data_IF_425541328571
#
_entry.id   IF_425541328571
#
_cell.length_a   1.000
_cell.length_b   1.000
_cell.length_c   1.000
_cell.angle_alpha   90.00
_cell.angle_beta   90.00
_cell.angle_gamma   90.00
#
_symmetry.space_group_name_H-M   'P 1'
#
loop_
_entity.id
_entity.type
_entity.pdbx_description
1 polymer ?
#
# COMPACT_ATOMS: atom_id res chain seq x y z
N UNK A 1 2.07 25.47 2.04
CA UNK A 1 1.91 24.75 3.38
C UNK A 1 3.64 24.03 2.83
N UNK A 2 4.61 24.40 3.60
CA UNK A 2 5.62 23.47 3.64
C UNK A 2 5.91 21.98 4.33
N UNK A 3 6.78 21.30 3.15
CA UNK A 3 7.63 19.83 3.84
C UNK A 3 9.13 20.29 4.45
N UNK A 4 8.90 20.84 5.50
CA UNK A 4 9.71 20.54 6.34
C UNK A 4 10.01 19.63 7.36
N UNK A 5 10.98 19.42 8.25
CA UNK A 5 11.50 18.37 9.27
C UNK A 5 9.93 18.48 10.23
N UNK A 6 9.74 19.60 10.69
CA UNK A 6 8.26 19.46 11.39
C UNK A 6 7.37 18.39 10.88
N UNK A 7 7.06 18.91 9.37
CA UNK A 7 5.96 18.02 8.89
C UNK A 7 6.19 16.84 8.82
N UNK A 8 7.52 16.56 7.87
CA UNK A 8 8.09 14.83 8.25
C UNK A 8 7.70 14.57 9.57
N UNK A 9 8.15 14.76 10.25
CA UNK A 9 8.01 14.54 12.17
C UNK A 9 6.71 13.99 12.35
N UNK A 10 5.83 14.74 11.86
CA UNK A 10 4.36 14.62 12.43
C UNK A 10 4.09 12.86 11.59
N UNK A 11 4.27 12.92 10.31
CA UNK A 11 3.91 12.08 9.31
C UNK A 11 4.47 10.77 9.75
N UNK A 12 6.19 10.73 10.47
CA UNK A 12 6.20 9.77 11.04
C UNK A 12 5.58 9.02 12.50
N UNK A 13 5.41 10.67 13.30
CA UNK A 13 4.59 9.39 14.02
C UNK A 13 3.40 9.15 14.38
N UNK A 14 2.86 9.69 13.05
CA UNK A 14 1.35 8.95 12.65
C UNK A 14 1.83 7.51 12.17
N UNK A 15 2.81 7.36 11.58
CA UNK A 15 3.30 5.85 11.11
C UNK A 15 3.70 5.20 11.92
N UNK A 16 4.19 5.59 13.10
CA UNK A 16 4.81 4.45 14.45
C UNK A 16 3.14 4.44 14.79
N UNK A 17 2.09 4.88 14.99
CA UNK A 17 1.11 4.46 15.72
C UNK A 17 0.33 3.36 14.17
N UNK A 18 0.83 3.60 13.17
CA UNK A 18 0.09 3.08 12.36
C UNK A 18 0.63 1.29 12.47
N UNK A 19 -0.64 0.05 12.63
CA UNK A 19 0.22 -1.24 12.73
C UNK A 19 1.14 -1.63 11.22
N UNK A 20 0.57 -1.25 10.01
CA UNK A 20 1.10 -0.93 8.76
C UNK A 20 2.53 -0.38 8.61
N UNK A 21 3.26 0.41 9.93
CA UNK A 21 4.18 1.24 10.28
C UNK A 21 4.15 2.28 9.05
N UNK A 22 3.16 2.29 8.20
CA UNK A 22 3.28 3.65 7.36
C UNK A 22 1.68 4.41 6.80
N UNK A 23 2.56 6.00 6.50
CA UNK A 23 1.22 6.79 7.08
C UNK A 23 0.97 7.63 5.47
N UNK A 24 0.20 7.84 4.71
CA UNK A 24 0.00 8.35 3.23
C UNK A 24 -0.65 10.06 3.81
N UNK A 25 0.06 11.04 2.99
CA UNK A 25 -0.51 12.68 3.22
C UNK A 25 -1.28 12.63 1.64
N UNK A 26 -2.33 13.02 0.92
CA UNK A 26 -2.19 13.04 0.19
C UNK A 26 -2.25 14.96 -0.40
N UNK A 27 -1.94 14.69 -1.68
CA UNK A 27 -1.69 16.42 -2.36
C UNK A 27 -2.84 16.66 -3.33
N UNK A 28 -3.71 15.93 -3.90
CA UNK A 28 -4.83 16.19 -4.57
C UNK A 28 -5.16 17.48 -4.06
N UNK A 29 -6.19 18.09 -4.69
CA UNK A 29 -6.09 19.56 -4.90
C UNK A 29 -7.72 19.31 -4.59
N UNK A 30 -8.36 18.41 -5.10
CA UNK A 30 -9.95 18.14 -4.95
C UNK A 30 -10.26 16.41 -5.33
N UNK A 31 -11.85 16.03 -4.85
CA UNK A 31 -11.80 14.93 -5.70
C UNK A 31 -12.38 14.41 -7.46
N UNK A 32 -12.11 15.69 -7.69
CA UNK A 32 -11.89 15.59 -9.37
C UNK A 32 -10.69 15.76 -9.62
N UNK A 33 -9.74 15.25 -8.98
CA UNK A 33 -8.19 15.28 -9.38
C UNK A 33 -7.93 14.21 -9.80
N UNK A 34 -7.64 13.64 -10.66
CA UNK A 34 -7.24 12.36 -11.28
C UNK A 34 -5.82 11.71 -11.45
N UNK A 35 -4.85 12.82 -11.06
CA UNK A 35 -3.64 12.56 -10.98
C UNK A 35 -3.20 12.11 -9.26
N UNK A 36 -2.78 10.93 -8.91
CA UNK A 36 -2.29 10.43 -7.39
C UNK A 36 -1.29 11.34 -7.46
N UNK A 37 -0.55 12.11 -6.10
CA UNK A 37 0.52 12.51 -5.97
C UNK A 37 0.43 12.70 -4.25
N UNK A 38 0.91 11.73 -3.46
CA UNK A 38 1.45 11.29 -2.51
C UNK A 38 2.80 11.80 -1.55
N UNK A 39 2.59 12.39 -0.30
CA UNK A 39 4.07 11.69 0.43
C UNK A 39 3.70 10.73 1.30
N UNK A 40 4.33 10.12 1.50
CA UNK A 40 4.34 8.41 2.30
C UNK A 40 5.64 8.14 3.36
N UNK A 41 5.20 8.53 4.53
CA UNK A 41 6.16 8.07 5.30
C UNK A 41 6.23 6.60 5.43
N UNK A 42 6.86 5.63 5.53
CA UNK A 42 7.46 4.15 5.69
C UNK A 42 8.49 4.09 6.60
N UNK A 43 8.48 3.39 7.64
CA UNK A 43 9.05 2.63 8.62
C UNK A 43 9.60 1.21 8.11
N UNK A 44 11.10 1.11 8.61
CA UNK A 44 11.71 -0.07 9.15
C UNK A 44 10.03 -1.48 9.39
N UNK A 45 10.21 -2.70 8.86
CA UNK A 45 9.33 -3.19 8.98
C UNK A 45 7.66 -3.41 8.06
N UNK A 46 7.47 -2.49 7.38
CA UNK A 46 6.39 -1.88 6.67
C UNK A 46 6.45 -3.12 5.49
N UNK A 47 5.32 -3.61 5.62
CA UNK A 47 5.22 -4.80 4.11
C UNK A 47 3.96 -4.26 3.58
N UNK A 48 4.46 -3.94 2.10
CA UNK A 48 4.39 -3.47 0.54
C UNK A 48 4.17 -5.06 0.06
N UNK A 49 2.68 -5.23 -0.36
CA UNK A 49 2.86 -6.09 -1.27
C UNK A 49 3.15 -5.99 -2.76
N UNK A 50 3.57 -7.39 -3.43
CA UNK A 50 3.92 -6.97 -4.90
C UNK A 50 3.13 -6.64 -5.33
N UNK A 51 3.05 -5.53 -5.92
CA UNK A 51 1.67 -4.70 -6.91
C UNK A 51 2.28 -4.21 -8.53
N UNK A 52 1.20 -4.14 -9.21
CA UNK A 52 1.56 -3.26 -10.42
C UNK A 52 0.48 -2.16 -10.80
N UNK A 53 0.69 -1.11 -11.51
CA UNK A 53 -0.45 -0.47 -12.15
C UNK A 53 -0.24 -0.59 -13.38
N UNK A 54 -1.65 -1.08 -13.47
CA UNK A 54 -1.86 -1.44 -15.10
C UNK A 54 -2.05 -0.68 -16.43
N UNK A 55 -2.59 0.64 -15.97
CA UNK A 55 -2.72 1.91 -16.59
C UNK A 55 -1.81 2.97 -16.84
N UNK A 56 -1.25 3.15 -15.13
CA UNK A 56 0.11 4.63 -15.36
C UNK A 56 1.34 3.65 -15.07
N UNK A 57 2.05 5.07 -15.43
CA UNK A 57 3.72 4.59 -14.79
C UNK A 57 3.80 5.64 -13.17
N UNK A 58 4.43 4.93 -12.18
CA UNK A 58 4.72 5.55 -11.18
C UNK A 58 6.11 5.89 -11.23
N UNK A 59 5.96 7.16 -10.71
CA UNK A 59 7.60 8.17 -10.16
C UNK A 59 7.29 8.13 -8.76
N UNK A 60 8.94 7.61 -8.13
CA UNK A 60 9.05 7.75 -6.99
C UNK A 60 10.22 8.43 -6.94
N UNK A 61 10.10 9.17 -5.60
CA UNK A 61 11.43 10.07 -5.45
C UNK A 61 11.45 10.27 -3.84
N UNK A 62 12.53 10.03 -3.26
CA UNK A 62 12.88 9.69 -1.84
C UNK A 62 13.36 10.72 -1.22
N UNK A 63 12.87 11.61 -0.03
CA UNK A 63 12.83 13.01 0.41
C UNK A 63 13.64 12.94 0.78
N UNK A 64 13.77 11.58 2.40
CA UNK A 64 14.78 11.11 2.88
C UNK A 64 14.85 9.71 3.16
N UNK A 65 15.88 9.03 4.51
CA UNK A 65 15.84 8.17 4.56
C UNK A 65 16.86 6.60 3.64
N UNK A 66 16.57 5.89 3.52
CA UNK A 66 16.79 4.60 2.59
C UNK A 66 15.69 3.94 2.08
N UNK A 67 15.15 3.34 0.82
CA UNK A 67 14.98 2.01 0.43
C UNK A 67 15.35 1.26 -0.36
N UNK A 68 14.60 0.59 -0.94
CA UNK A 68 15.18 -0.16 -2.38
C UNK A 68 13.77 -0.76 -2.98
N UNK A 69 13.17 0.06 -4.13
CA UNK A 69 12.54 -0.46 -5.21
C UNK A 69 13.11 -1.94 -5.20
N UNK A 70 11.79 -2.64 -5.46
CA UNK A 70 12.59 -4.13 -5.90
C UNK A 70 11.38 -4.24 -7.13
N UNK A 71 11.46 -5.11 -8.35
CA UNK A 71 10.97 -5.50 -9.83
C UNK A 71 11.10 -6.55 -9.64
N UNK A 72 10.01 -7.37 -9.99
CA UNK A 72 9.48 -8.45 -9.88
C UNK A 72 9.17 -9.11 -11.35
N UNK A 73 9.05 -10.27 -11.43
CA UNK A 73 8.72 -10.83 -13.20
C UNK A 73 7.46 -10.98 -12.97
N UNK A 74 6.66 -11.72 -13.96
CA UNK A 74 5.11 -12.04 -13.82
C UNK A 74 4.93 -13.35 -12.89
N UNK A 75 6.22 -13.76 -12.15
CA UNK A 75 5.87 -14.77 -10.95
C UNK A 75 5.80 -14.38 -9.84
N UNK A 76 6.03 -12.97 -9.91
CA UNK A 76 6.69 -12.47 -8.19
C UNK A 76 8.15 -12.58 -8.22
N UNK A 77 9.25 -13.19 -8.77
CA UNK A 77 10.72 -13.18 -8.51
C UNK A 77 10.93 -12.19 -8.68
N UNK A 78 12.22 -11.84 -7.85
CA UNK A 78 12.92 -10.30 -8.14
C UNK A 78 13.78 -10.28 -9.65
N UNK A 79 14.01 -9.49 -9.76
CA UNK A 79 14.88 -8.79 -11.15
C UNK A 79 15.49 -8.23 -11.41
N UNK A 80 15.13 -6.85 -9.68
CA UNK A 80 16.05 -5.59 -10.18
C UNK A 80 15.78 -5.35 -8.94
N UNK A 81 17.08 -4.59 -8.21
CA UNK A 81 16.84 -3.66 -7.29
C UNK A 81 17.13 -2.76 -7.55
N UNK A 82 16.86 -1.35 -7.16
CA UNK A 82 17.18 -0.34 -7.17
C UNK A 82 17.35 0.63 -5.58
N UNK A 83 18.39 0.89 -5.83
CA UNK A 83 18.38 0.94 -4.37
C UNK A 83 18.05 2.65 -4.14
N UNK A 84 17.70 3.80 -3.21
CA UNK A 84 17.59 4.69 -3.04
C UNK A 84 18.05 5.30 -1.97
N UNK A 85 18.80 5.95 -2.09
CA UNK A 85 19.50 7.10 -0.81
C UNK A 85 19.94 8.14 -1.11
N UNK A 86 19.27 9.30 -0.74
CA UNK A 86 19.53 11.28 -1.31
C UNK A 86 21.01 11.09 -0.93
N UNK A 87 21.62 10.43 -0.10
CA UNK A 87 22.85 11.23 0.88
C UNK A 87 24.04 10.50 -0.08
N UNK A 88 23.71 9.34 -1.18
CA UNK A 88 24.80 9.33 -2.09
C UNK A 88 23.95 9.62 -3.23
N UNK A 89 23.04 10.59 -3.58
CA UNK A 89 22.60 11.18 -4.95
C UNK A 89 22.20 10.19 -5.49
N UNK A 90 21.11 9.28 -4.84
CA UNK A 90 20.31 8.55 -5.70
C UNK A 90 18.53 8.61 -5.63
N UNK A 91 18.30 9.77 -5.48
CA UNK A 91 16.93 10.39 -5.64
C UNK A 91 15.55 9.41 -5.63
N UNK A 92 15.67 8.77 -6.84
CA UNK A 92 14.04 8.15 -6.99
C UNK A 92 14.37 7.49 -8.04
N UNK A 93 13.38 6.72 -8.86
CA UNK A 93 13.50 6.28 -9.73
C UNK A 93 11.70 5.97 -10.54
N UNK A 94 11.46 5.80 -11.72
CA UNK A 94 10.40 4.94 -12.49
C UNK A 94 9.91 3.69 -12.70
N UNK A 95 8.82 3.37 -12.04
CA UNK A 95 7.88 2.23 -12.79
C UNK A 95 7.78 2.44 -13.80
N UNK A 96 7.91 1.05 -14.69
CA UNK A 96 6.94 1.54 -15.54
C UNK A 96 6.02 1.40 -15.41
N UNK A 97 4.57 1.34 -16.49
CA UNK A 97 3.21 0.56 -16.43
C UNK A 97 2.98 -0.49 -17.04
N UNK A 98 2.99 -1.68 -15.93
CA UNK A 98 2.01 -2.89 -16.04
C UNK A 98 3.73 -3.66 -15.23
N UNK A 99 4.34 -2.87 -14.18
CA UNK A 99 5.40 -3.61 -13.68
C UNK A 99 5.43 -4.22 -12.64
N UNK A 100 5.46 -5.52 -12.37
CA UNK A 100 5.24 -5.66 -10.80
C UNK A 100 6.46 -5.46 -9.83
N UNK A 101 6.41 -4.84 -9.07
CA UNK A 101 7.09 -4.47 -7.50
C UNK A 101 6.96 -4.06 -6.24
N UNK A 102 7.52 -3.82 -5.65
CA UNK A 102 7.55 -3.58 -3.78
C UNK A 102 8.56 -2.78 -3.73
N UNK A 103 8.49 -2.19 -2.35
CA UNK A 103 9.55 -1.88 -1.95
C UNK A 103 9.70 -2.55 -0.20
N UNK A 104 10.89 -2.26 -0.37
CA UNK A 104 11.61 -2.81 1.01
C UNK A 104 12.55 -0.90 1.46
N UNK A 105 12.22 -1.01 3.46
CA UNK A 105 12.14 -0.05 4.05
C UNK A 105 13.55 -0.32 4.49
N UNK A 106 14.71 0.09 4.33
CA UNK A 106 15.61 -0.22 5.05
C UNK A 106 16.40 1.14 6.45
N UNK A 107 15.39 2.08 6.07
CA UNK A 107 15.43 3.43 7.23
C UNK A 107 14.31 4.16 7.18
N UNK A 108 13.87 4.58 8.25
CA UNK A 108 12.90 5.74 8.26
C UNK A 108 12.57 6.70 7.00
N UNK A 109 11.35 6.47 5.90
CA UNK A 109 11.83 7.14 5.11
C UNK A 109 10.75 7.64 4.72
N UNK A 110 10.73 8.93 3.92
CA UNK A 110 9.67 9.60 3.51
C UNK A 110 9.78 9.57 1.55
N UNK A 111 8.89 9.45 0.79
CA UNK A 111 8.50 9.03 -0.51
C UNK A 111 7.80 9.98 -0.76
N UNK A 112 7.83 10.68 -2.06
CA UNK A 112 6.93 11.09 -3.22
C UNK A 112 6.56 10.49 -4.07
N UNK A 113 5.43 10.23 -3.84
CA UNK A 113 4.75 8.85 -5.27
C UNK A 113 3.93 9.87 -5.92
N UNK A 114 3.86 9.63 -7.48
CA UNK A 114 3.03 10.11 -8.53
C UNK A 114 2.54 9.19 -9.58
N UNK A 115 1.30 9.36 -9.65
CA UNK A 115 1.16 8.51 -10.89
C UNK A 115 -0.60 8.60 -11.43
N UNK A 116 -1.07 8.86 -12.77
CA UNK A 116 -2.26 9.37 -13.53
C UNK A 116 -3.38 7.89 -12.59
N UNK A 117 -4.45 8.67 -12.71
CA UNK A 117 -5.45 7.73 -11.78
C UNK A 117 -5.63 8.29 -10.35
N UNK A 118 -6.78 8.07 -9.59
CA UNK A 118 -7.09 8.09 -8.25
C UNK A 118 -7.03 6.91 -7.51
N UNK A 119 -6.41 7.38 -6.49
CA UNK A 119 -5.53 5.81 -5.71
C UNK A 119 -6.90 5.54 -5.14
N UNK A 120 -7.28 3.84 -5.19
CA UNK A 120 -7.65 2.68 -5.23
C UNK A 120 -9.15 3.02 -6.45
N UNK A 121 -8.65 3.53 -7.55
CA UNK A 121 -9.27 3.66 -8.90
C UNK A 121 -8.89 3.27 -10.27
N UNK A 122 -7.31 3.32 -9.76
CA UNK A 122 -6.04 3.44 -10.77
C UNK A 122 -6.09 1.73 -10.91
N UNK A 123 -6.60 1.23 -10.97
CA UNK A 123 -6.72 -0.35 -11.50
C UNK A 123 -5.36 -1.31 -10.60
N UNK A 124 -4.99 -0.58 -9.67
CA UNK A 124 -3.37 -1.64 -9.43
C UNK A 124 -4.16 -2.55 -9.02
N UNK A 125 -3.23 -3.58 -9.13
CA UNK A 125 -3.17 -5.05 -8.90
C UNK A 125 -2.44 -5.37 -7.96
N UNK A 126 -2.79 -6.34 -6.81
CA UNK A 126 -1.89 -7.32 -6.09
C UNK A 126 -1.12 -8.61 -6.93
N UNK A 127 0.05 -8.35 -6.58
CA UNK A 127 0.05 -10.24 -6.76
C UNK A 127 -0.12 -11.03 -6.30
N UNK A 128 -0.89 -12.21 -6.35
CA UNK A 128 -1.56 -12.80 -5.54
C UNK A 128 -0.97 -14.20 -5.89
N UNK A 129 0.27 -13.73 -4.73
CA UNK A 129 1.03 -15.07 -4.70
C UNK A 129 -0.18 -16.66 -4.12
N UNK A 130 -1.20 -16.39 -3.44
CA UNK A 130 -2.25 -17.02 -3.58
C UNK A 130 -2.88 -18.05 -4.64
N UNK A 131 -3.12 -17.41 -5.55
CA UNK A 131 -3.31 -17.77 -7.16
C UNK A 131 -2.78 -19.00 -7.56
N UNK A 132 -1.23 -18.72 -7.02
CA UNK A 132 0.03 -19.66 -7.75
C UNK A 132 -0.03 -21.06 -6.83
N UNK A 133 -0.29 -20.78 -5.85
CA UNK A 133 -0.77 -21.75 -4.92
C UNK A 133 -1.69 -22.10 -4.72
N UNK A 134 -3.12 -21.99 -4.44
CA UNK A 134 -4.41 -22.62 -5.22
C UNK A 134 -4.40 -23.29 -6.18
N UNK A 135 -3.61 -22.86 -7.23
CA UNK A 135 -3.37 -23.93 -8.36
C UNK A 135 -2.50 -25.10 -8.24
N UNK A 136 -1.49 -25.26 -7.52
CA UNK A 136 -0.85 -25.94 -6.94
C UNK A 136 -1.84 -26.69 -5.75
N UNK A 137 -2.41 -26.04 -5.51
CA UNK A 137 -2.82 -26.75 -3.71
C UNK A 137 -4.00 -27.91 -4.52
N UNK A 138 -4.76 -27.40 -5.71
CA UNK A 138 -5.64 -28.22 -6.21
C UNK A 138 -5.23 -28.87 -7.29
N UNK A 139 -3.96 -29.33 -7.32
CA UNK A 139 -3.45 -30.20 -8.00
C UNK A 139 -3.23 -31.57 -7.04
N UNK A 140 -2.76 -30.75 -5.92
CA UNK A 140 -2.14 -31.79 -4.73
C UNK A 140 -3.64 -32.37 -3.64
N UNK A 141 -4.68 -31.71 -4.21
CA UNK A 141 -6.09 -32.50 -3.71
C UNK A 141 -6.45 -32.31 -1.61
N UNK A 142 -5.45 -31.29 -1.47
CA UNK A 142 -5.57 -31.30 -0.14
C UNK A 142 -6.67 -29.64 -0.09
N UNK A 143 -7.62 -30.43 0.72
CA UNK A 143 -8.71 -28.99 1.28
C UNK A 143 -7.62 -28.36 2.34
N UNK A 144 -7.18 -27.34 2.38
CA UNK A 144 -7.03 -26.35 3.40
C UNK A 144 -7.77 -24.60 3.08
N UNK A 145 -8.68 -24.94 3.32
CA UNK A 145 -9.50 -23.57 3.56
C UNK A 145 -8.94 -22.80 5.45
N UNK A 146 -7.89 -22.23 5.45
CA UNK A 146 -7.70 -21.90 6.39
C UNK A 146 -7.61 -20.27 6.04
N UNK A 147 -8.48 -19.17 6.49
CA UNK A 147 -8.23 -18.19 6.44
C UNK A 147 -7.10 -17.55 7.19
N UNK A 148 -5.73 -17.23 6.69
CA UNK A 148 -4.98 -16.26 7.09
C UNK A 148 -5.45 -15.12 8.32
N UNK A 149 -6.23 -15.41 9.30
CA UNK A 149 -6.08 -14.49 10.24
C UNK A 149 -4.63 -14.16 10.78
N UNK A 150 -4.28 -13.17 10.45
CA UNK A 150 -3.60 -11.89 11.49
C UNK A 150 -4.48 -11.23 11.68
N UNK A 151 -6.15 -11.51 11.51
CA UNK A 151 -6.73 -10.48 12.84
C UNK A 151 -6.34 -10.89 14.02
N UNK A 152 -6.93 -10.10 14.47
CA UNK A 152 -7.20 -9.82 16.27
C UNK A 152 -8.51 -10.80 16.52
N UNK A 153 -8.87 -12.02 15.32
CA UNK A 153 -9.88 -12.72 15.29
C UNK A 153 -11.47 -11.95 15.15
N UNK A 154 -11.75 -10.55 15.03
CA UNK A 154 -12.94 -10.08 14.57
C UNK A 154 -12.38 -8.93 13.12
N UNK A 155 -13.30 -9.57 12.26
CA UNK A 155 -13.12 -8.73 10.94
C UNK A 155 -13.57 -7.42 11.12
N UNK A 156 -14.59 -7.38 12.05
CA UNK A 156 -15.26 -6.13 12.04
C UNK A 156 -14.84 -4.78 13.39
N UNK A 157 -13.70 -5.45 13.90
CA UNK A 157 -12.64 -4.55 14.90
C UNK A 157 -11.53 -4.25 14.03
N UNK A 158 -11.33 -5.23 12.83
CA UNK A 158 -10.30 -4.75 11.65
C UNK A 158 -10.45 -3.67 11.07
N UNK A 159 -11.82 -3.46 10.25
CA UNK A 159 -12.11 -2.90 9.60
C UNK A 159 -12.66 -1.42 10.52
N UNK A 160 -13.23 -1.06 11.63
CA UNK A 160 -13.57 -0.45 12.40
C UNK A 160 -12.32 0.67 12.91
N UNK A 161 -10.97 0.06 13.07
CA UNK A 161 -9.33 0.00 13.24
C UNK A 161 -9.41 0.80 11.95
N UNK A 162 -8.89 0.12 11.19
CA UNK A 162 -8.32 0.76 9.81
C UNK A 162 -9.12 1.91 9.79
N UNK A 163 -10.82 2.09 9.23
CA UNK A 163 -11.44 3.23 9.55
C UNK A 163 -11.03 4.63 10.43
N UNK A 164 -10.77 4.24 11.67
CA UNK A 164 -10.55 4.95 12.86
C UNK A 164 -8.95 5.91 12.15
N UNK A 165 -7.68 4.59 11.41
CA UNK A 165 -6.93 5.35 11.64
C UNK A 165 -6.87 6.58 10.30
N UNK A 166 -7.71 5.99 9.08
CA UNK A 166 -7.92 6.49 8.05
C UNK A 166 -8.83 7.94 8.36
N UNK A 167 -9.51 7.93 9.33
CA UNK A 167 -10.50 9.14 9.56
C UNK A 167 -9.45 10.18 10.53
N UNK A 168 -8.74 9.75 11.13
CA UNK A 168 -7.72 10.32 11.89
C UNK A 168 -6.43 11.14 10.85
N UNK A 169 -5.89 10.56 9.97
CA UNK A 169 -5.49 10.89 8.79
C UNK A 169 -5.84 12.17 8.33
N UNK A 170 -7.24 12.29 7.84
CA UNK A 170 -8.40 12.96 7.20
C UNK A 170 -8.71 12.28 5.46
N UNK A 171 -8.40 11.18 5.76
CA UNK A 171 -8.10 9.98 4.32
C UNK A 171 -9.69 9.49 3.86
N UNK A 172 -11.01 10.05 4.86
CA UNK A 172 -12.17 9.03 4.96
C UNK A 172 -12.85 8.87 3.55
N UNK A 173 -11.73 9.58 2.57
CA UNK A 173 -12.69 9.29 0.90
C UNK A 173 -12.16 8.05 0.48
N UNK A 174 -11.01 7.34 0.92
CA UNK A 174 -10.52 5.98 0.28
C UNK A 174 -11.38 5.10 1.35
N UNK A 175 -11.93 5.37 2.27
CA UNK A 175 -12.31 3.89 2.30
C UNK A 175 -13.63 3.09 2.10
N UNK A 176 -13.13 2.71 0.64
CA UNK A 176 -14.14 1.29 0.31
C UNK A 176 -14.25 0.44 0.46
N UNK A 177 -15.49 -0.38 0.34
CA UNK A 177 -14.70 -1.88 0.76
C UNK A 177 -13.60 -2.64 -0.11
N UNK A 178 -13.26 -2.15 -1.33
CA UNK A 178 -12.17 -2.79 -2.02
C UNK A 178 -10.85 -2.47 -1.55
N UNK A 179 -10.79 -0.83 -1.22
CA UNK A 179 -9.56 -0.36 -0.28
C UNK A 179 -9.67 -1.80 1.06
N UNK A 180 -10.49 -1.75 1.41
CA UNK A 180 -10.37 -2.32 3.03
C UNK A 180 -10.13 -3.89 2.72
N UNK A 181 -11.10 -4.30 1.45
CA UNK A 181 -10.45 -5.73 1.24
C UNK A 181 -9.36 -5.99 1.11
N UNK A 182 -8.35 -5.18 0.23
CA UNK A 182 -6.87 -5.16 -0.44
C UNK A 182 -5.98 -4.85 1.04
N UNK A 183 -6.46 -4.06 1.81
CA UNK A 183 -5.81 -3.46 3.31
C UNK A 183 -5.53 -4.77 4.21
N UNK A 184 -7.03 -5.40 4.63
CA UNK A 184 -6.56 -6.46 5.58
C UNK A 184 -6.46 -7.97 4.93
N UNK A 185 -6.41 -8.00 3.21
CA UNK A 185 -6.07 -9.31 2.75
C UNK A 185 -6.92 -10.21 3.00
N UNK A 186 -8.78 -9.50 2.90
CA UNK A 186 -9.94 -10.20 3.13
C UNK A 186 -10.45 -10.01 2.16
N UNK A 187 -11.84 -11.17 1.76
CA UNK A 187 -12.21 -10.92 0.38
C UNK A 187 -13.36 -10.02 0.69
N UNK A 188 -13.44 -9.86 -0.94
CA UNK A 188 -14.15 -8.05 -0.89
C UNK A 188 -15.45 -8.10 -0.37
N UNK A 189 -16.16 -9.68 -0.94
CA UNK A 189 -17.48 -10.16 -0.50
C UNK A 189 -17.83 -9.89 1.11
N UNK A 190 -17.01 -10.38 1.78
CA UNK A 190 -16.88 -10.51 3.52
C UNK A 190 -16.90 -8.80 4.09
N UNK A 191 -15.86 -8.25 2.99
CA UNK A 191 -15.70 -6.50 3.73
C UNK A 191 -17.14 -5.83 3.36
N UNK A 192 -17.84 -6.25 2.15
CA UNK A 192 -18.97 -5.43 1.54
C UNK A 192 -19.74 -6.62 2.91
N UNK A 193 -20.27 -7.46 3.18
CA UNK A 193 -21.13 -7.81 3.69
C UNK A 193 -21.14 -6.92 5.81
N UNK A 194 -19.68 -7.21 5.96
CA UNK A 194 -19.39 -6.61 7.93
C UNK A 194 -19.89 -5.15 7.76
N UNK A 195 -19.47 -4.23 6.39
CA UNK A 195 -19.28 -2.55 6.21
C UNK A 195 -20.98 -2.83 5.99
N UNK A 196 -21.94 -3.70 5.07
CA UNK A 196 -23.07 -3.21 5.17
C UNK A 196 -23.65 -3.43 6.56
N UNK A 197 -23.63 -4.35 7.50
CA UNK A 197 -24.11 -4.72 8.50
C UNK A 197 -23.97 -3.50 9.62
N UNK A 198 -22.18 -2.96 9.07
CA UNK A 198 -22.27 -2.03 10.14
C UNK A 198 -22.99 -0.22 9.92
N UNK A 199 -23.18 0.01 8.67
CA UNK A 199 -24.47 1.69 8.51
C UNK A 199 -25.26 0.96 9.28
N UNK A 200 -26.40 0.17 9.48
CA UNK A 200 -27.56 -0.08 10.09
C UNK A 200 -27.54 0.12 11.60
#
# INVERSE_FOLDING_TARGET
MEFDKDFLGKLFEQATMNPRLRQSFDLRTSEADTSQRMLIALLPGTVVPIHRHPQSTENVFLLCGKIVEVICDENGNEKERIHLDPTVGNYGCVVPQGVWHTVEVLEPSVIYEAKDGKYGEDGSEAFDAFKAKEAEDKELGSDTSAPFSNSLGDLKKDIEYLIGIERQSGSMDVITPLYVSRMLNVPLEEVEKVMREAQC
#
